data_IF_486403725316
#
_entry.id   IF_486403725316
#
_cell.length_a   1.000
_cell.length_b   1.000
_cell.length_c   1.000
_cell.angle_alpha   90.00
_cell.angle_beta   90.00
_cell.angle_gamma   90.00
#
_symmetry.space_group_name_H-M   'P 1'
#
loop_
_entity.id
_entity.type
_entity.pdbx_description
1 polymer ?
#
# COMPACT_ATOMS: atom_id res chain seq x y z
N UNK A 1 23.62 8.93 -4.95
CA UNK A 1 22.86 10.53 -5.66
C UNK A 1 21.22 9.97 -6.34
N UNK A 2 20.70 9.67 -5.64
CA UNK A 2 19.43 9.04 -6.98
C UNK A 2 18.59 10.06 -7.34
N UNK A 3 18.50 11.56 -7.03
CA UNK A 3 17.02 12.43 -6.91
C UNK A 3 16.16 13.20 -8.12
N UNK A 4 17.47 13.66 -8.69
CA UNK A 4 17.27 14.18 -10.01
C UNK A 4 17.16 13.39 -11.39
N UNK A 5 18.02 12.50 -11.75
CA UNK A 5 17.95 11.36 -13.24
C UNK A 5 16.54 10.50 -13.01
N UNK A 6 16.44 10.66 -11.76
CA UNK A 6 14.73 9.58 -11.59
C UNK A 6 13.74 10.39 -12.45
N UNK A 7 13.30 11.54 -11.65
CA UNK A 7 12.34 12.34 -12.06
C UNK A 7 12.48 12.74 -13.31
N UNK A 8 13.51 13.68 -13.99
CA UNK A 8 13.57 13.49 -15.46
C UNK A 8 13.06 12.77 -16.36
N UNK A 9 13.83 11.21 -15.77
CA UNK A 9 13.57 10.34 -16.60
C UNK A 9 12.15 9.45 -16.56
N UNK A 10 11.53 9.96 -15.46
CA UNK A 10 9.89 9.09 -15.01
C UNK A 10 8.85 10.30 -15.91
N UNK A 11 9.51 11.06 -15.83
CA UNK A 11 8.85 12.49 -16.69
C UNK A 11 8.15 12.20 -18.08
N UNK A 12 9.73 11.82 -18.85
CA UNK A 12 10.12 11.50 -20.05
C UNK A 12 9.81 10.10 -20.42
N UNK A 13 9.36 8.87 -19.41
CA UNK A 13 8.62 7.66 -19.54
C UNK A 13 7.37 8.17 -19.60
N UNK A 14 6.49 8.99 -19.06
CA UNK A 14 5.09 8.74 -18.90
C UNK A 14 4.94 10.15 -20.17
N UNK A 15 5.47 10.89 -20.32
CA UNK A 15 5.30 12.39 -21.23
C UNK A 15 4.49 11.44 -22.63
N UNK A 16 4.87 10.15 -22.80
CA UNK A 16 4.85 8.95 -24.57
C UNK A 16 3.01 8.53 -24.12
N UNK A 17 2.40 8.74 -22.63
CA UNK A 17 1.21 8.78 -22.57
C UNK A 17 0.06 10.03 -22.56
N UNK A 18 0.34 10.74 -23.16
CA UNK A 18 -0.31 11.71 -23.69
C UNK A 18 -1.32 11.67 -25.03
N UNK A 19 -2.14 12.21 -25.06
CA UNK A 19 -3.32 12.22 -26.23
C UNK A 19 -2.45 13.35 -27.04
N UNK A 20 -2.89 13.80 -28.55
CA UNK A 20 -2.91 14.31 -29.63
C UNK A 20 -3.53 15.77 -28.41
N UNK A 21 -4.39 16.14 -27.89
CA UNK A 21 -4.93 17.47 -27.02
C UNK A 21 -3.73 17.78 -25.97
N UNK A 22 -3.02 16.65 -25.36
CA UNK A 22 -1.85 16.80 -24.34
C UNK A 22 -2.71 16.19 -22.93
N UNK A 23 -3.80 15.71 -23.20
CA UNK A 23 -4.15 15.04 -22.35
C UNK A 23 -3.27 13.49 -21.53
N UNK A 24 -3.03 13.66 -20.13
CA UNK A 24 -2.32 12.29 -20.02
C UNK A 24 -3.65 11.46 -20.09
N UNK A 25 -3.23 10.11 -20.66
CA UNK A 25 -4.16 8.98 -20.64
C UNK A 25 -3.83 7.72 -19.33
N UNK A 26 -5.09 7.36 -19.06
CA UNK A 26 -5.27 6.32 -18.05
C UNK A 26 -4.90 5.02 -18.35
N UNK A 27 -3.47 4.11 -18.29
CA UNK A 27 -3.26 3.33 -18.73
C UNK A 27 -3.99 2.03 -18.40
N UNK A 28 -3.77 0.98 -20.02
CA UNK A 28 -4.89 0.12 -19.82
C UNK A 28 -4.53 -1.57 -19.97
N UNK A 29 -5.26 -2.14 -18.70
CA UNK A 29 -4.40 -3.41 -18.20
C UNK A 29 -4.24 -4.62 -18.86
N UNK A 30 -4.90 -4.22 -20.15
CA UNK A 30 -4.35 -5.09 -20.79
C UNK A 30 -2.75 -5.58 -21.51
N UNK A 31 -2.25 -4.52 -21.14
CA UNK A 31 -1.00 -4.33 -21.85
C UNK A 31 -0.21 -4.53 -20.79
N UNK A 32 -0.47 -4.71 -19.40
CA UNK A 32 0.03 -4.54 -17.92
C UNK A 32 0.33 -6.42 -17.60
N UNK A 33 0.15 -7.10 -18.69
CA UNK A 33 -0.44 -8.88 -18.47
C UNK A 33 0.89 -9.43 -17.63
N UNK A 34 1.12 -9.76 -16.35
CA UNK A 34 1.90 -10.73 -15.77
C UNK A 34 0.76 -11.78 -14.93
N UNK A 35 1.57 -12.88 -14.35
CA UNK A 35 0.80 -13.65 -13.35
C UNK A 35 0.31 -13.34 -12.36
N UNK A 36 -0.66 -13.50 -12.06
CA UNK A 36 -1.54 -13.36 -10.66
C UNK A 36 -0.83 -13.35 -8.98
N UNK A 37 0.28 -14.27 -9.52
CA UNK A 37 0.99 -15.09 -8.41
C UNK A 37 2.37 -15.33 -8.79
N UNK A 38 2.94 -14.03 -7.57
CA UNK A 38 4.40 -14.25 -7.61
C UNK A 38 4.98 -14.74 -6.86
N UNK A 39 6.06 -15.43 -6.38
CA UNK A 39 6.66 -16.01 -5.59
C UNK A 39 7.56 -15.07 -4.84
N UNK A 40 7.17 -15.11 -3.18
CA UNK A 40 7.76 -14.15 -2.52
C UNK A 40 9.24 -14.44 -1.95
N UNK A 41 9.90 -15.63 -2.74
CA UNK A 41 11.08 -16.07 -1.79
C UNK A 41 11.89 -16.35 -3.20
N UNK A 42 11.26 -15.66 -4.61
CA UNK A 42 12.53 -15.55 -5.22
C UNK A 42 13.03 -14.17 -5.14
N UNK A 43 14.43 -14.79 -5.90
CA UNK A 43 15.81 -13.30 -5.51
C UNK A 43 15.14 -12.32 -6.61
N UNK A 44 13.98 -11.75 -6.40
CA UNK A 44 14.30 -10.20 -7.36
C UNK A 44 15.23 -9.38 -6.89
N UNK A 45 16.00 -8.32 -8.08
CA UNK A 45 16.68 -7.26 -7.65
C UNK A 45 15.02 -6.30 -7.06
N UNK A 46 14.99 -5.86 -5.63
CA UNK A 46 14.23 -5.23 -5.15
C UNK A 46 15.24 -4.61 -4.18
N UNK A 47 15.21 -3.03 -4.61
CA UNK A 47 15.98 -1.97 -3.61
C UNK A 47 14.93 -1.35 -2.71
N UNK A 48 15.74 -2.01 -1.40
CA UNK A 48 15.06 -1.33 -0.20
C UNK A 48 16.40 -0.37 0.14
N UNK A 49 15.04 0.53 1.13
CA UNK A 49 16.21 1.81 1.66
C UNK A 49 17.34 0.93 2.64
N UNK A 50 18.21 1.08 3.27
CA UNK A 50 19.08 0.98 4.45
C UNK A 50 18.09 1.35 5.88
N UNK A 51 17.53 2.16 5.61
CA UNK A 51 16.92 2.28 6.90
C UNK A 51 15.91 3.37 6.49
N UNK A 52 14.43 3.55 7.45
CA UNK A 52 13.66 4.04 7.46
C UNK A 52 13.71 5.72 6.95
N UNK A 53 14.58 6.30 7.28
CA UNK A 53 15.57 7.58 6.85
C UNK A 53 15.93 7.86 5.81
N UNK A 54 16.68 6.78 5.30
CA UNK A 54 17.43 6.40 3.93
C UNK A 54 16.37 6.52 2.73
N UNK A 55 15.01 6.77 3.23
CA UNK A 55 13.60 6.42 2.18
C UNK A 55 13.55 7.62 1.65
N UNK A 56 13.83 8.05 0.18
CA UNK A 56 13.38 9.28 -0.44
C UNK A 56 12.37 8.74 -0.76
N UNK A 57 11.44 9.30 0.19
CA UNK A 57 9.71 10.03 -0.32
C UNK A 57 9.02 10.99 -1.14
N UNK A 58 10.12 11.83 -1.20
CA UNK A 58 10.05 13.51 -2.10
C UNK A 58 9.98 12.76 -3.46
N UNK A 59 10.50 12.00 -3.82
CA UNK A 59 10.67 11.16 -4.96
C UNK A 59 9.03 10.97 -5.37
N UNK A 60 8.15 10.44 -4.38
CA UNK A 60 6.61 9.99 -4.79
C UNK A 60 5.91 10.77 -4.59
N UNK A 61 5.89 12.23 -3.42
CA UNK A 61 4.77 12.63 -3.04
C UNK A 61 5.43 14.30 -3.30
N UNK A 62 5.63 14.87 -4.77
CA UNK A 62 6.72 15.68 -4.58
C UNK A 62 6.08 17.04 -4.14
N UNK A 63 4.38 17.11 -4.33
CA UNK A 63 3.72 18.53 -3.47
C UNK A 63 4.26 18.16 -1.97
N UNK A 64 4.48 17.22 -1.27
CA UNK A 64 4.76 17.53 0.16
C UNK A 64 6.55 17.44 0.54
N UNK A 65 6.90 17.83 -0.23
CA UNK A 65 8.17 17.84 -0.31
C UNK A 65 8.86 19.62 -0.27
N UNK A 66 9.31 19.60 1.31
CA UNK A 66 9.89 21.17 2.01
C UNK A 66 11.08 21.54 1.12
N UNK A 67 11.34 22.18 0.18
CA UNK A 67 12.77 22.69 -0.22
C UNK A 67 13.16 23.92 0.78
N UNK A 68 14.29 24.16 0.93
CA UNK A 68 15.35 24.78 1.98
C UNK A 68 15.58 26.02 0.92
N UNK A 69 15.25 27.09 0.98
CA UNK A 69 15.40 28.00 -0.12
C UNK A 69 16.95 28.94 0.33
N UNK A 70 17.31 28.21 1.22
CA UNK A 70 18.92 28.68 1.53
C UNK A 70 19.92 27.96 0.52
N UNK A 71 19.63 27.53 -0.24
CA UNK A 71 20.48 27.20 -1.86
C UNK A 71 21.92 26.77 -1.62
N UNK A 72 21.97 25.89 -0.58
CA UNK A 72 22.97 24.86 -0.50
C UNK A 72 22.68 23.99 -1.66
N UNK A 73 23.87 23.47 -2.44
CA UNK A 73 23.77 22.68 -3.41
C UNK A 73 23.92 21.06 -2.61
N UNK A 74 23.00 20.65 -1.89
CA UNK A 74 23.54 19.08 -0.85
C UNK A 74 22.30 18.52 0.10
N UNK A 75 21.42 19.29 0.69
CA UNK A 75 20.59 19.05 1.53
C UNK A 75 19.25 18.12 0.43
N UNK A 76 18.85 17.26 1.40
CA UNK A 76 17.48 16.07 0.38
C UNK A 76 16.47 16.84 0.67
N UNK A 77 15.55 17.21 0.18
CA UNK A 77 14.06 17.81 0.43
C UNK A 77 13.56 16.86 1.49
N UNK A 78 13.02 17.47 2.52
CA UNK A 78 12.61 17.12 3.57
C UNK A 78 10.72 17.11 3.48
N UNK A 79 10.31 16.18 4.17
CA UNK A 79 8.68 15.90 3.35
C UNK A 79 8.07 16.53 4.85
N UNK A 80 7.08 17.68 3.95
CA UNK A 80 5.97 17.87 4.84
C UNK A 80 4.90 16.98 6.28
N UNK A 81 5.21 15.94 5.30
CA UNK A 81 4.19 14.80 6.17
C UNK A 81 4.79 13.43 5.89
N UNK A 82 4.65 12.25 6.85
CA UNK A 82 4.49 10.64 6.76
C UNK A 82 3.44 10.39 5.95
N UNK A 83 4.49 8.91 5.00
CA UNK A 83 3.03 7.83 5.43
C UNK A 83 2.48 7.34 6.25
N UNK A 84 1.74 7.25 6.15
CA UNK A 84 0.45 6.92 7.06
C UNK A 84 -0.82 6.00 7.10
N UNK A 85 -0.93 5.05 5.44
CA UNK A 85 -1.34 4.52 5.24
C UNK A 85 -0.97 3.54 4.36
N UNK A 86 -0.55 2.12 4.56
CA UNK A 86 -0.33 1.26 3.52
C UNK A 86 -0.93 -0.05 2.86
N UNK A 87 -1.24 -0.24 1.39
CA UNK A 87 -2.10 -0.97 1.07
C UNK A 87 -1.02 -1.96 1.02
N UNK A 88 -1.24 -3.39 1.40
CA UNK A 88 -0.01 -4.46 1.19
C UNK A 88 -0.90 -5.00 0.08
N UNK A 89 0.68 -5.26 -1.30
CA UNK A 89 -0.54 -6.34 -2.20
C UNK A 89 -1.44 -5.71 -2.73
N UNK A 90 -1.15 -4.37 -3.08
CA UNK A 90 -2.21 -3.07 -3.74
C UNK A 90 -3.01 -3.41 -5.05
N UNK A 91 -2.47 -4.30 -5.83
CA UNK A 91 -2.55 -4.89 -7.41
C UNK A 91 -2.45 -3.74 -7.78
N UNK A 92 -4.00 -3.27 -8.79
CA UNK A 92 -3.66 -2.56 -9.53
C UNK A 92 -4.19 -0.70 -9.09
N UNK A 93 -4.29 -0.79 -8.20
CA UNK A 93 -4.23 0.37 -7.27
C UNK A 93 -5.77 0.81 -6.75
N UNK A 94 -6.50 -0.10 -6.69
CA UNK A 94 -8.04 0.54 -6.72
C UNK A 94 -8.28 0.97 -5.47
N UNK A 95 -7.89 0.23 -4.59
CA UNK A 95 -7.97 0.89 -3.08
C UNK A 95 -7.48 2.46 -2.72
N UNK A 96 -6.19 2.46 -3.00
CA UNK A 96 -6.16 3.85 -3.05
C UNK A 96 -6.51 4.82 -3.87
N UNK A 97 -6.89 4.51 -4.81
CA UNK A 97 -7.30 5.57 -5.86
C UNK A 97 -8.60 5.77 -5.23
N UNK A 98 -9.17 4.85 -4.56
CA UNK A 98 -10.76 5.47 -3.85
C UNK A 98 -10.19 5.94 -3.01
N UNK A 99 -9.47 6.10 -1.84
CA UNK A 99 -9.20 6.09 -0.24
C UNK A 99 -8.64 8.15 -0.52
N UNK A 100 -7.31 7.83 -1.48
CA UNK A 100 -6.76 9.41 -1.64
C UNK A 100 -7.99 10.31 -1.94
N UNK A 101 -9.12 10.60 -2.42
CA UNK A 101 -9.97 11.77 -2.45
C UNK A 101 -10.42 12.03 -1.08
N UNK A 102 -10.83 10.57 0.01
CA UNK A 102 -11.28 11.27 1.05
C UNK A 102 -10.68 11.31 2.32
N UNK A 103 -9.58 11.31 2.08
CA UNK A 103 -8.29 11.52 2.94
C UNK A 103 -7.04 12.49 2.46
N UNK A 104 -7.37 13.59 1.70
CA UNK A 104 -6.79 14.18 1.02
C UNK A 104 -5.34 14.86 1.70
N UNK A 105 -5.28 14.83 3.25
CA UNK A 105 -4.67 15.00 3.89
C UNK A 105 -3.51 14.10 4.37
N UNK A 106 -3.88 12.89 4.04
CA UNK A 106 -3.01 11.31 4.51
C UNK A 106 -2.47 10.61 3.17
N UNK A 107 -1.10 11.02 3.56
CA UNK A 107 -0.21 9.86 2.56
C UNK A 107 -0.06 8.49 2.70
N UNK A 108 -0.53 7.68 1.36
CA UNK A 108 -1.37 6.66 1.21
C UNK A 108 -0.06 5.85 0.49
N UNK A 109 0.61 4.81 0.21
CA UNK A 109 1.52 4.27 -0.38
C UNK A 109 0.81 2.17 -0.77
N UNK A 110 0.81 2.19 -1.67
CA UNK A 110 1.26 1.13 -2.50
C UNK A 110 2.03 -0.22 -2.36
N UNK A 111 2.12 -1.02 -1.62
CA UNK A 111 3.00 -2.13 -1.73
C UNK A 111 2.51 -3.03 -2.72
N UNK A 112 3.40 -3.13 -4.27
CA UNK A 112 3.01 -4.61 -4.89
C UNK A 112 4.37 -5.26 -5.19
N UNK A 113 4.61 -6.54 -5.17
CA UNK A 113 6.07 -7.54 -5.83
C UNK A 113 6.19 -7.06 -7.05
N UNK A 114 4.35 -7.45 -7.68
CA UNK A 114 5.12 -7.16 -9.79
C UNK A 114 5.07 -6.53 -10.88
N UNK A 115 6.34 -6.34 -10.80
CA UNK A 115 6.79 -5.21 -11.35
C UNK A 115 5.46 -4.52 -12.51
N UNK A 116 5.42 -5.34 -13.75
CA UNK A 116 4.27 -4.69 -14.93
C UNK A 116 3.27 -3.93 -13.85
N UNK A 117 2.81 -4.80 -12.65
CA UNK A 117 1.61 -4.04 -11.79
C UNK A 117 1.37 -2.98 -10.90
N UNK A 118 3.05 -2.59 -10.52
CA UNK A 118 3.32 -1.28 -10.09
C UNK A 118 3.55 -0.38 -11.09
N UNK A 119 4.60 -0.83 -12.19
CA UNK A 119 4.34 0.18 -13.56
C UNK A 119 2.58 0.74 -13.80
N UNK A 120 2.04 -0.28 -13.80
CA UNK A 120 0.55 0.53 -14.08
C UNK A 120 -0.01 1.16 -13.27
N UNK A 121 0.22 0.90 -12.23
CA UNK A 121 -0.20 1.55 -10.94
C UNK A 121 0.62 3.69 -10.65
N UNK A 122 1.65 3.07 -11.04
CA UNK A 122 2.57 4.56 -10.92
C UNK A 122 1.86 5.55 -12.24
N UNK A 123 1.55 4.92 -13.23
CA UNK A 123 1.26 5.29 -14.48
C UNK A 123 -0.47 6.05 -14.42
N UNK A 124 -1.05 5.23 -13.42
CA UNK A 124 -2.08 5.14 -13.38
C UNK A 124 -2.70 6.56 -12.27
N UNK A 125 -1.86 6.93 -11.10
CA UNK A 125 -1.74 7.78 -10.10
C UNK A 125 -1.07 8.97 -11.24
N UNK A 126 0.01 9.15 -12.22
CA UNK A 126 0.62 9.96 -12.11
C UNK A 126 -0.52 10.97 -13.47
N UNK A 127 -0.95 9.98 -14.43
CA UNK A 127 -2.37 10.20 -15.32
C UNK A 127 -3.63 10.95 -14.10
N UNK A 128 -3.69 10.70 -13.30
CA UNK A 128 -4.91 10.79 -12.26
C UNK A 128 -4.65 12.10 -11.86
N UNK A 129 -2.92 12.76 -11.42
CA UNK A 129 -2.52 13.77 -10.77
C UNK A 129 -2.39 14.58 -12.21
N UNK A 130 -2.56 14.34 -13.47
CA UNK A 130 -2.14 15.49 -14.45
C UNK A 130 -3.95 15.53 -14.95
N UNK A 131 -4.44 14.76 -15.11
CA UNK A 131 -5.91 15.24 -14.94
C UNK A 131 -7.01 15.98 -14.37
N UNK A 132 -6.55 15.90 -12.87
CA UNK A 132 -7.43 16.46 -11.90
C UNK A 132 -7.05 18.11 -11.49
N UNK A 133 -7.63 18.53 -10.61
CA UNK A 133 -6.97 20.11 -10.27
C UNK A 133 -6.19 20.41 -9.63
N UNK A 134 -4.60 20.21 -9.67
CA UNK A 134 -3.43 20.18 -9.13
C UNK A 134 -2.88 19.59 -7.84
N UNK A 135 -4.50 19.30 -6.75
CA UNK A 135 -4.56 18.35 -5.55
C UNK A 135 -4.59 17.29 -5.64
N UNK A 136 -5.10 16.93 -6.79
CA UNK A 136 -6.21 15.62 -6.93
C UNK A 136 -4.65 14.83 -6.56
N UNK A 137 -5.18 13.42 -6.01
CA UNK A 137 -4.08 12.34 -5.39
C UNK A 137 -2.53 12.62 -5.80
N UNK A 138 -2.29 13.38 -4.94
CA UNK A 138 -1.08 13.97 -4.81
C UNK A 138 -0.57 13.20 -3.75
N UNK A 139 -1.83 12.78 -2.84
CA UNK A 139 -1.12 11.90 -1.61
C UNK A 139 -1.14 10.18 -2.04
N UNK A 140 -1.35 9.65 -3.19
CA UNK A 140 -1.58 8.50 -2.94
C UNK A 140 -0.12 8.08 -4.24
N UNK A 141 0.89 6.94 -3.49
CA UNK A 141 1.90 6.78 -4.69
C UNK A 141 2.09 5.37 -5.09
N UNK A 142 2.91 4.57 -5.47
CA UNK A 142 3.24 3.04 -5.39
C UNK A 142 4.15 2.79 -5.52
N UNK A 143 4.88 1.40 -4.55
CA UNK A 143 6.25 1.24 -5.03
C UNK A 143 6.42 -0.43 -5.24
N UNK A 144 7.73 -0.71 -6.01
CA UNK A 144 7.46 -2.57 -5.93
C UNK A 144 8.29 -2.50 -4.88
N UNK A 145 7.55 -3.33 -3.63
CA UNK A 145 8.23 -3.79 -2.81
C UNK A 145 7.82 -5.32 -2.50
N UNK A 146 8.60 -6.08 -1.53
CA UNK A 146 8.26 -7.09 -1.09
C UNK A 146 8.15 -7.48 0.47
N UNK A 147 7.05 -6.91 0.65
CA UNK A 147 6.40 -6.67 2.43
C UNK A 147 6.80 -7.51 3.16
N UNK A 148 7.00 -9.43 2.62
CA UNK A 148 7.61 -10.56 3.50
C UNK A 148 9.50 -10.38 3.68
N UNK A 149 9.63 -9.40 3.31
CA UNK A 149 10.90 -9.29 3.78
C UNK A 149 11.53 -8.37 4.13
N UNK A 150 11.35 -6.96 4.42
CA UNK A 150 12.22 -5.60 4.89
C UNK A 150 10.67 -4.49 5.14
N UNK A 151 9.98 -4.79 5.66
CA UNK A 151 8.65 -3.74 5.95
C UNK A 151 9.22 -2.75 7.03
N UNK A 152 9.60 -3.19 7.82
CA UNK A 152 10.62 -1.98 9.01
C UNK A 152 11.54 -1.19 8.45
N UNK A 153 12.44 -1.51 6.79
CA UNK A 153 12.88 -0.85 6.49
C UNK A 153 12.48 0.42 5.85
N UNK A 154 11.22 0.49 5.64
CA UNK A 154 10.26 1.89 4.80
C UNK A 154 9.60 2.58 6.34
N UNK A 155 9.38 2.10 7.20
CA UNK A 155 8.38 2.78 8.01
C UNK A 155 8.95 2.78 9.51
N UNK A 156 9.28 4.05 10.02
CA UNK A 156 9.65 3.72 11.64
C UNK A 156 8.47 2.87 12.75
N UNK A 157 9.17 3.32 13.34
CA UNK A 157 8.10 2.60 14.94
C UNK A 157 6.63 3.15 14.97
N UNK A 158 5.71 2.74 14.86
CA UNK A 158 4.80 3.57 14.96
C UNK A 158 3.99 4.64 13.87
N UNK A 159 4.75 4.67 12.80
CA UNK A 159 4.77 5.38 12.03
C UNK A 159 3.04 5.51 10.95
N UNK A 160 2.59 4.31 11.09
CA UNK A 160 1.49 4.19 10.13
C UNK A 160 0.73 3.70 10.95
N UNK A 161 -0.90 4.22 10.83
CA UNK A 161 -2.21 4.34 11.11
C UNK A 161 -3.28 2.92 10.57
N UNK A 162 -2.60 2.82 9.32
CA UNK A 162 -3.61 2.03 8.88
C UNK A 162 -3.00 1.03 7.72
N UNK A 163 -3.19 -0.56 7.69
CA UNK A 163 -2.77 -1.57 6.82
C UNK A 163 -3.72 -2.08 6.12
N UNK A 164 -3.74 -2.41 4.62
CA UNK A 164 -4.78 -3.04 4.10
C UNK A 164 -3.88 -4.23 3.83
N UNK A 165 -4.92 -4.78 3.78
CA UNK A 165 -4.48 -6.42 3.17
C UNK A 165 -5.81 -7.12 2.29
N UNK A 166 -5.54 -6.91 0.83
CA UNK A 166 -6.96 -6.92 0.11
C UNK A 166 -6.97 -8.10 -0.54
N UNK A 167 -7.28 -9.06 -0.18
CA UNK A 167 -7.62 -10.45 -1.28
C UNK A 167 -6.18 -10.85 -0.94
N UNK A 168 -5.58 -11.26 -0.16
CA UNK A 168 -4.08 -11.90 -0.69
C UNK A 168 -4.16 -13.28 -0.87
N UNK A 169 -3.06 -13.67 -1.46
CA UNK A 169 -2.98 -14.89 -2.09
C UNK A 169 -3.24 -16.12 -0.97
N UNK A 170 -4.41 -16.98 -0.96
CA UNK A 170 -4.65 -17.98 0.06
C UNK A 170 -3.71 -19.26 -0.04
N UNK A 171 -2.78 -19.44 -0.92
CA UNK A 171 -1.78 -20.23 -0.97
C UNK A 171 -2.69 -21.82 0.01
N UNK A 172 -3.46 -22.43 -0.82
CA UNK A 172 -4.31 -23.58 -0.25
C UNK A 172 -3.33 -24.54 -0.04
N UNK A 173 -2.15 -25.11 -0.52
CA UNK A 173 -1.26 -25.71 -0.14
C UNK A 173 -0.64 -25.56 1.06
N UNK A 174 -0.51 -26.36 2.01
CA UNK A 174 0.34 -26.60 3.44
C UNK A 174 1.49 -26.27 3.48
N UNK A 175 2.64 -26.73 2.21
CA UNK A 175 3.66 -26.22 1.95
C UNK A 175 3.78 -24.61 1.44
N UNK A 176 2.93 -24.36 1.16
CA UNK A 176 2.75 -22.67 0.75
C UNK A 176 2.17 -21.61 1.67
N UNK A 177 2.03 -22.62 2.94
CA UNK A 177 1.26 -21.50 4.24
C UNK A 177 2.48 -20.62 4.54
N UNK A 178 3.90 -20.69 4.53
CA UNK A 178 5.01 -19.81 4.77
C UNK A 178 4.98 -18.94 3.73
N UNK A 179 4.09 -18.36 2.63
CA UNK A 179 3.73 -17.51 1.58
C UNK A 179 3.04 -16.89 2.41
N UNK A 180 2.19 -17.22 3.06
CA UNK A 180 1.12 -16.54 3.31
C UNK A 180 1.26 -14.79 4.12
N UNK A 181 1.12 -13.88 3.91
CA UNK A 181 0.98 -12.61 4.09
C UNK A 181 0.91 -11.96 6.02
N UNK A 182 -0.12 -13.01 6.32
CA UNK A 182 -0.64 -12.83 8.21
C UNK A 182 -0.08 -14.05 8.70
N UNK A 183 1.20 -14.07 8.89
CA UNK A 183 1.73 -14.83 10.29
C UNK A 183 2.21 -14.31 10.99
N UNK A 184 2.93 -14.63 12.35
CA UNK A 184 3.13 -14.61 13.58
C UNK A 184 4.45 -13.30 13.57
N UNK A 185 5.49 -13.75 12.66
CA UNK A 185 6.64 -12.93 12.48
C UNK A 185 5.71 -11.60 11.68
N UNK A 186 4.81 -11.93 10.65
CA UNK A 186 5.10 -10.48 9.81
C UNK A 186 4.14 -9.24 10.80
N UNK A 187 3.13 -10.07 11.70
CA UNK A 187 2.06 -9.69 12.15
C UNK A 187 3.03 -8.89 13.75
N UNK A 188 4.11 -9.17 14.22
CA UNK A 188 4.99 -8.43 14.69
C UNK A 188 5.80 -7.32 13.41
N UNK A 189 5.82 -7.46 12.55
CA UNK A 189 6.20 -6.18 11.70
C UNK A 189 5.45 -5.35 11.88
N UNK A 190 3.90 -5.47 11.49
CA UNK A 190 2.93 -5.27 10.97
C UNK A 190 2.74 -3.89 12.41
N UNK A 191 2.86 -4.51 14.03
CA UNK A 191 2.77 -3.93 14.99
C UNK A 191 3.98 -3.34 15.66
N UNK A 192 4.92 -3.32 15.03
CA UNK A 192 5.75 -2.40 15.09
C UNK A 192 5.85 -1.37 14.46
N UNK A 193 5.44 -1.24 12.97
CA UNK A 193 4.70 -0.51 12.34
C UNK A 193 3.80 0.24 12.59
N UNK A 194 2.59 0.14 12.89
CA UNK A 194 1.60 0.43 12.87
C UNK A 194 1.20 1.20 14.62
N UNK A 195 0.92 2.64 14.54
CA UNK A 195 0.66 3.25 15.95
C UNK A 195 -0.44 2.50 16.84
N UNK A 196 -0.67 2.55 18.13
CA UNK A 196 -1.20 2.15 19.10
C UNK A 196 -2.46 2.80 18.52
N UNK A 197 -3.60 2.33 18.70
CA UNK A 197 -5.52 2.52 17.72
C UNK A 197 -5.07 2.53 16.11
N UNK A 198 -3.85 2.39 15.95
CA UNK A 198 -3.64 1.89 14.58
C UNK A 198 -4.92 0.63 14.06
N UNK A 199 -5.26 0.20 12.69
CA UNK A 199 -5.79 -0.56 12.38
C UNK A 199 -5.29 -1.64 11.06
N UNK A 200 -5.43 -3.15 11.40
CA UNK A 200 -4.86 -3.82 10.49
C UNK A 200 -6.39 -4.62 9.57
N UNK A 201 -6.55 -3.71 8.18
CA UNK A 201 -7.94 -4.44 7.58
C UNK A 201 -8.01 -5.28 7.00
N UNK A 202 -8.57 -6.44 7.03
CA UNK A 202 -8.04 -7.43 6.36
C UNK A 202 -9.67 -7.87 5.92
N UNK A 203 -9.72 -7.95 4.46
CA UNK A 203 -10.63 -8.29 3.16
C UNK A 203 -9.91 -9.51 2.78
N UNK A 204 -11.09 -10.99 2.23
CA UNK A 204 -11.03 -11.96 1.60
C UNK A 204 -12.17 -12.62 0.92
N UNK A 205 -12.34 -13.55 -0.20
CA UNK A 205 -13.27 -14.17 -0.44
C UNK A 205 -13.40 -15.57 -0.37
N UNK A 206 -12.03 -16.30 0.04
CA UNK A 206 -11.55 -17.53 1.09
C UNK A 206 -12.33 -17.61 2.71
N UNK A 207 -13.15 -17.88 2.94
CA UNK A 207 -13.58 -18.55 4.34
C UNK A 207 -12.23 -18.87 5.16
N UNK A 208 -11.41 -20.07 4.73
CA UNK A 208 -10.08 -20.84 5.45
C UNK A 208 -9.26 -19.85 5.44
N UNK A 209 -8.74 -18.77 4.31
CA UNK A 209 -8.13 -18.06 4.43
C UNK A 209 -8.36 -16.67 5.90
N UNK A 210 -9.76 -16.21 5.80
CA UNK A 210 -10.36 -15.58 6.84
C UNK A 210 -9.78 -15.94 7.76
N UNK A 211 -10.48 -17.15 8.25
CA UNK A 211 -9.81 -18.08 9.36
C UNK A 211 -8.62 -18.29 9.86
N UNK A 212 -7.90 -18.23 8.97
CA UNK A 212 -6.55 -17.93 9.22
C UNK A 212 -5.34 -16.95 9.66
N UNK A 213 -5.80 -15.78 8.69
CA UNK A 213 -5.75 -14.72 8.97
C UNK A 213 -6.16 -14.34 10.68
N UNK A 214 -7.65 -14.67 11.06
CA UNK A 214 -8.21 -14.01 12.60
C UNK A 214 -7.20 -14.73 13.32
N UNK A 215 -7.15 -16.02 12.68
CA UNK A 215 -6.55 -17.04 14.16
C UNK A 215 -5.06 -16.56 14.32
N UNK A 216 -4.29 -15.85 13.90
CA UNK A 216 -2.92 -15.26 13.58
C UNK A 216 -2.54 -14.01 14.25
N UNK A 217 -3.75 -13.13 13.71
CA UNK A 217 -3.90 -11.83 14.48
C UNK A 217 -5.02 -12.10 16.06
N UNK A 218 -5.95 -12.47 16.22
CA UNK A 218 -5.98 -12.99 17.53
C UNK A 218 -4.93 -13.32 18.47
N UNK A 219 -4.10 -14.18 18.32
CA UNK A 219 -3.34 -14.87 18.94
C UNK A 219 -2.27 -14.02 19.19
N UNK A 220 -1.77 -12.92 18.53
CA UNK A 220 -0.52 -11.80 18.68
C UNK A 220 -0.78 -10.49 19.52
N UNK A 221 -0.11 -10.70 20.58
CA UNK A 221 -0.83 -10.04 22.11
C UNK A 221 -0.41 -8.15 21.44
N UNK A 222 -0.23 -7.80 20.51
CA UNK A 222 -0.70 -6.33 20.02
C UNK A 222 -1.82 -5.82 19.52
N UNK A 223 -2.45 -6.97 19.04
CA UNK A 223 -3.59 -6.75 18.30
C UNK A 223 -5.04 -7.05 19.11
N UNK A 224 -6.09 -6.62 18.92
CA UNK A 224 -7.32 -6.83 19.58
C UNK A 224 -8.74 -6.90 18.45
N UNK A 225 -9.41 -7.40 18.24
CA UNK A 225 -10.40 -7.59 17.49
C UNK A 225 -11.35 -6.40 17.20
N UNK A 226 -11.55 -5.82 16.52
CA UNK A 226 -12.36 -4.55 16.23
C UNK A 226 -13.88 -5.01 16.10
N UNK A 227 -14.41 -4.38 16.70
CA UNK A 227 -16.15 -5.08 16.76
C UNK A 227 -17.11 -4.78 15.50
N UNK A 228 -17.70 -5.91 15.35
CA UNK A 228 -18.60 -5.73 14.46
C UNK A 228 -19.40 -4.81 13.63
N UNK A 229 -20.22 -4.03 14.73
CA UNK A 229 -21.03 -3.14 14.56
C UNK A 229 -20.09 -1.90 14.48
N UNK A 230 -18.65 -1.71 14.95
CA UNK A 230 -17.47 -0.68 14.58
C UNK A 230 -17.24 -1.06 12.71
N UNK A 231 -16.86 -2.27 12.57
CA UNK A 231 -16.90 -2.67 11.59
C UNK A 231 -17.41 -2.34 10.38
N UNK A 232 -18.63 -2.73 10.37
CA UNK A 232 -20.23 -2.16 9.19
C UNK A 232 -20.51 -0.67 9.53
N UNK A 233 -19.85 0.15 10.42
CA UNK A 233 -19.84 1.48 10.22
C UNK A 233 -18.61 2.25 9.44
N UNK A 234 -17.18 1.80 9.35
CA UNK A 234 -16.12 2.49 8.82
C UNK A 234 -16.10 2.78 7.83
N UNK A 235 -15.71 3.50 7.20
CA UNK A 235 -15.60 4.18 5.60
C UNK A 235 -14.32 2.91 4.67
N UNK A 236 -13.28 3.12 5.36
CA UNK A 236 -12.52 2.64 5.03
C UNK A 236 -13.21 0.78 4.41
N UNK A 237 -13.84 0.11 5.34
CA UNK A 237 -14.37 -0.94 5.11
C UNK A 237 -15.24 -0.91 3.67
N UNK A 238 -16.15 -0.28 3.54
CA UNK A 238 -17.39 0.45 2.35
C UNK A 238 -16.35 0.34 1.59
N UNK A 239 -15.96 1.07 1.19
CA UNK A 239 -14.09 1.45 0.06
C UNK A 239 -13.90 0.54 -0.15
N UNK A 240 -12.99 -0.59 0.98
CA UNK A 240 -11.71 -1.53 0.42
C UNK A 240 -13.27 -2.76 -0.21
N UNK A 241 -14.65 -2.92 0.43
CA UNK A 241 -14.98 -4.21 0.17
C UNK A 241 -15.18 -3.90 -1.65
N UNK A 242 -15.79 -2.93 -2.05
CA UNK A 242 -16.36 -2.09 -3.28
C UNK A 242 -15.25 -1.43 -4.08
N UNK A 243 -14.39 -0.84 -4.03
CA UNK A 243 -13.45 0.44 -4.85
C UNK A 243 -12.62 -0.81 -5.39
N UNK A 244 -12.00 -2.32 -4.73
CA UNK A 244 -10.70 -3.25 -5.58
C UNK A 244 -11.13 -3.63 -6.15
N UNK A 245 -10.49 -3.74 -7.38
CA UNK A 245 -11.08 -4.72 -8.70
C UNK A 245 -11.14 -6.42 -8.11
N UNK A 246 -10.55 -7.02 -7.21
CA UNK A 246 -10.84 -8.18 -6.31
C UNK A 246 -12.21 -8.48 -6.02
N UNK A 247 -12.29 -7.03 -5.43
CA UNK A 247 -14.25 -6.88 -4.53
C UNK A 247 -15.18 -6.64 -5.39
N UNK A 248 -14.87 -5.96 -6.69
CA UNK A 248 -16.11 -5.74 -7.78
C UNK A 248 -15.86 -7.04 -8.99
N UNK A 249 -15.10 -7.71 -8.69
CA UNK A 249 -14.95 -9.29 -9.44
C UNK A 249 -16.19 -10.46 -8.52
N UNK A 250 -15.59 -10.26 -7.03
CA UNK A 250 -16.08 -11.11 -6.40
C UNK A 250 -17.63 -10.65 -5.78
N UNK A 251 -17.94 -9.25 -6.19
CA UNK A 251 -19.57 -8.36 -6.31
C UNK A 251 -20.50 -9.40 -7.67
N UNK A 252 -19.52 -9.23 -8.75
CA UNK A 252 -19.97 -9.93 -9.98
C UNK A 252 -20.30 -11.57 -10.29
N UNK A 253 -19.62 -12.27 -8.82
CA UNK A 253 -20.22 -13.29 -8.84
C UNK A 253 -20.57 -14.17 -8.17
N UNK A 254 -21.38 -12.86 -7.19
CA UNK A 254 -22.23 -13.55 -5.96
C UNK A 254 -21.25 -13.99 -5.54
N UNK A 255 -20.11 -13.69 -5.06
CA UNK A 255 -19.34 -14.32 -3.76
C UNK A 255 -19.56 -13.38 -2.14
N UNK A 256 -19.36 -14.36 -1.09
CA UNK A 256 -19.02 -13.61 0.25
C UNK A 256 -17.86 -12.75 -0.07
N UNK A 257 -17.77 -11.78 1.01
CA UNK A 257 -16.58 -11.18 1.72
C UNK A 257 -16.66 -11.64 2.86
N UNK A 258 -15.55 -11.72 3.32
CA UNK A 258 -15.06 -11.95 4.95
C UNK A 258 -14.12 -10.79 5.19
N UNK A 259 -14.47 -9.99 6.14
CA UNK A 259 -13.58 -8.76 6.59
C UNK A 259 -13.31 -9.32 7.90
N UNK A 260 -12.26 -8.71 8.54
CA UNK A 260 -11.99 -8.78 9.94
C UNK A 260 -10.95 -7.61 10.39
N UNK A 261 -10.92 -7.01 11.34
CA UNK A 261 -10.56 -5.52 11.67
C UNK A 261 -9.27 -5.91 12.77
N UNK A 262 -8.36 -5.45 13.20
CA UNK A 262 -7.45 -5.42 14.63
C UNK A 262 -6.91 -4.37 14.67
N UNK A 263 -7.17 -3.86 15.70
CA UNK A 263 -7.00 -2.29 16.44
C UNK A 263 -5.83 -3.29 17.23
N UNK A 264 -4.69 -2.33 17.04
CA UNK A 264 -3.30 -1.90 17.57
C UNK A 264 -3.10 -1.53 18.96
N UNK A 265 -2.96 -2.29 19.99
CA UNK A 265 -3.30 -2.14 21.31
C UNK A 265 -1.83 -1.56 22.06
N UNK A 266 -1.66 -0.68 23.30
CA UNK A 266 -0.83 -0.36 23.79
C UNK A 266 0.15 -0.50 23.78
N UNK A 267 1.64 -0.26 23.82
CA UNK A 267 2.61 -1.37 24.57
C UNK A 267 2.28 -1.89 25.51
N UNK A 268 2.67 -3.07 26.23
CA UNK A 268 2.44 -2.87 27.69
C UNK A 268 3.76 -2.17 28.43
N UNK A 269 3.45 -1.96 29.89
CA UNK A 269 4.43 -1.03 30.40
C UNK A 269 5.67 -1.80 30.40
N UNK A 270 6.59 -0.92 30.45
CA UNK A 270 8.05 -1.64 31.15
C UNK A 270 7.90 -1.82 32.00
N UNK A 271 7.91 -3.70 32.62
CA UNK A 271 8.06 -3.92 34.03
C UNK A 271 9.90 -3.91 34.07
#
# INVERSE_FOLDING_TARGET
MPGAANKRANRERFSHSKDEDGIARLPRKRFYRQRAHANPFSDHMLEYPESPDAMDWCAHYPMYAIRDESGGSGQSAKMSRSVEVVDIGCGFGGLLVALAPLFPDTLMLGLEIRTSVTQFVQERIWALREQGDGNDFQNAACIRANTMKFLPNFFRKAQLSKIFICFPDPHFKSRKHKARIVSTTLNSEYAYALRPGGIVYTITDVEALHLWMVQHLDAHPSFERVADDEVERDQCVEVMRNETEEGKKVTRNNGQKFVALFRRVEDPPWE
#
